data_IF_356050914132
#
_entry.id   IF_356050914132
#
_cell.length_a   1.000
_cell.length_b   1.000
_cell.length_c   1.000
_cell.angle_alpha   90.00
_cell.angle_beta   90.00
_cell.angle_gamma   90.00
#
_symmetry.space_group_name_H-M   'P 1'
#
loop_
_entity.id
_entity.type
_entity.pdbx_description
1 polymer ?
#
# COMPACT_ATOMS: atom_id res chain seq x y z
N UNK A 1 -29.57 -12.20 -4.20
CA UNK A 1 -29.12 -12.12 -2.92
C UNK A 1 -27.66 -11.32 -2.66
N UNK A 2 -28.97 -10.48 -1.77
CA UNK A 2 -27.35 -9.37 -1.15
C UNK A 2 -26.60 -10.49 -0.41
N UNK A 3 -25.09 -10.71 -0.52
CA UNK A 3 -24.70 -11.45 0.73
C UNK A 3 -24.55 -10.22 2.28
N UNK A 4 -25.51 -10.48 2.40
CA UNK A 4 -25.06 -9.86 3.58
C UNK A 4 -23.84 -9.92 4.51
N UNK A 5 -22.91 -8.97 5.11
CA UNK A 5 -21.93 -9.50 5.69
C UNK A 5 -22.28 -9.66 7.11
N UNK A 6 -23.53 -10.04 7.33
CA UNK A 6 -23.86 -10.36 8.96
C UNK A 6 -23.19 -11.40 9.69
N UNK A 7 -22.52 -11.04 10.25
CA UNK A 7 -21.74 -12.60 10.77
C UNK A 7 -22.84 -12.67 11.74
N UNK A 8 -22.79 -13.46 12.44
CA UNK A 8 -23.49 -14.49 13.32
C UNK A 8 -22.69 -14.20 14.77
N UNK A 9 -21.53 -13.78 15.07
CA UNK A 9 -20.67 -12.85 15.67
C UNK A 9 -19.88 -11.45 15.43
N UNK A 10 -20.13 -10.88 16.98
CA UNK A 10 -19.31 -9.65 16.82
C UNK A 10 -18.23 -9.35 17.56
N UNK A 11 -17.23 -9.27 17.68
CA UNK A 11 -16.41 -9.52 18.40
C UNK A 11 -15.47 -7.55 18.44
N UNK A 12 -14.98 -7.55 19.46
CA UNK A 12 -14.20 -6.39 19.58
C UNK A 12 -13.04 -6.89 19.81
N UNK A 13 -12.02 -6.49 18.83
CA UNK A 13 -10.56 -6.80 19.00
C UNK A 13 -9.99 -6.13 20.39
N UNK A 14 -9.74 -6.68 21.33
CA UNK A 14 -8.27 -6.64 22.31
C UNK A 14 -7.52 -5.56 22.04
N UNK A 15 -6.66 -4.48 22.44
CA UNK A 15 -5.74 -3.95 22.49
C UNK A 15 -5.86 -3.36 21.01
N UNK A 16 -6.78 -2.89 20.11
CA UNK A 16 -7.11 -1.83 19.18
C UNK A 16 -6.67 -0.19 19.33
N UNK A 17 -5.66 0.39 18.64
CA UNK A 17 -5.26 1.51 18.70
C UNK A 17 -5.88 2.37 17.92
N UNK A 18 -5.62 3.42 17.68
CA UNK A 18 -5.84 4.45 16.70
C UNK A 18 -4.94 4.86 16.20
N UNK A 19 -5.01 4.96 14.43
CA UNK A 19 -4.12 4.88 13.40
C UNK A 19 -3.16 6.45 13.96
N UNK A 20 -2.09 6.74 13.54
CA UNK A 20 -1.23 7.57 13.93
C UNK A 20 -0.39 8.15 12.53
N UNK A 21 -0.73 8.82 11.91
CA UNK A 21 0.07 9.29 10.73
C UNK A 21 0.89 10.90 10.76
N UNK A 22 2.42 10.53 10.98
CA UNK A 22 3.28 11.91 10.40
C UNK A 22 3.60 11.93 9.44
N UNK A 23 3.66 12.96 8.84
CA UNK A 23 4.53 13.19 7.60
C UNK A 23 5.16 14.78 7.25
N UNK A 24 6.10 14.69 6.43
CA UNK A 24 6.79 16.02 6.69
C UNK A 24 7.64 15.81 4.62
N UNK A 25 7.37 17.05 4.11
CA UNK A 25 8.26 16.86 2.67
C UNK A 25 8.22 18.57 3.09
N UNK A 26 9.87 18.18 2.01
CA UNK A 26 10.62 19.83 1.14
C UNK A 26 10.65 19.64 -0.17
N UNK A 27 10.24 20.79 -0.55
CA UNK A 27 10.60 20.41 -2.49
C UNK A 27 11.49 22.28 -2.40
N UNK A 28 12.58 21.63 -3.45
CA UNK A 28 13.32 23.08 -4.10
C UNK A 28 12.29 22.95 -5.28
N UNK A 29 12.42 24.57 -5.69
CA UNK A 29 11.67 24.30 -6.98
C UNK A 29 12.33 25.43 -7.33
N UNK A 30 12.78 24.97 -9.03
CA UNK A 30 14.06 26.32 -10.18
C UNK A 30 12.87 26.47 -11.30
N UNK A 31 12.28 27.50 -11.23
CA UNK A 31 12.04 28.00 -12.74
C UNK A 31 13.30 29.37 -13.21
N UNK A 32 13.04 28.69 -14.70
CA UNK A 32 14.09 29.97 -15.59
C UNK A 32 12.89 29.81 -16.63
N UNK A 33 13.31 30.69 -17.90
CA UNK A 33 12.72 31.04 -18.83
C UNK A 33 12.45 29.50 -19.87
N UNK A 34 13.29 28.79 -19.93
CA UNK A 34 13.45 27.09 -20.73
C UNK A 34 13.18 26.19 -20.00
N UNK A 35 13.54 25.91 -18.75
CA UNK A 35 13.95 25.25 -17.74
C UNK A 35 13.02 25.40 -16.09
N UNK A 36 12.30 24.08 -15.79
CA UNK A 36 11.74 24.40 -14.58
C UNK A 36 11.78 22.63 -14.17
N UNK A 37 12.34 22.62 -13.16
CA UNK A 37 12.98 21.77 -11.81
C UNK A 37 11.94 21.95 -10.91
N UNK A 38 12.02 20.33 -10.06
CA UNK A 38 11.11 20.50 -8.98
C UNK A 38 11.74 19.69 -8.05
N UNK A 39 12.78 19.42 -7.09
CA UNK A 39 13.31 18.15 -5.82
C UNK A 39 11.94 17.93 -5.11
N UNK A 40 11.88 17.29 -4.92
CA UNK A 40 11.11 17.44 -3.53
C UNK A 40 11.71 16.27 -2.70
N UNK A 41 12.06 16.15 -1.79
CA UNK A 41 11.79 15.14 -0.50
C UNK A 41 10.95 15.12 0.64
N UNK A 42 10.46 13.48 0.63
CA UNK A 42 9.34 13.76 1.45
C UNK A 42 9.71 12.10 2.84
N UNK A 43 9.04 12.24 3.44
CA UNK A 43 9.23 11.28 4.83
C UNK A 43 7.73 10.78 4.99
N UNK A 44 6.99 9.54 5.50
CA UNK A 44 5.90 9.49 6.33
C UNK A 44 5.93 8.65 6.97
N UNK A 45 5.87 8.25 8.68
CA UNK A 45 5.08 7.34 9.63
C UNK A 45 4.01 6.94 10.00
N UNK A 46 3.05 6.10 9.29
CA UNK A 46 1.97 5.44 9.87
C UNK A 46 2.12 4.59 11.44
N UNK A 47 1.66 4.78 11.78
CA UNK A 47 1.94 3.46 13.14
C UNK A 47 0.48 3.10 13.79
N UNK A 48 0.36 1.82 14.27
CA UNK A 48 -0.85 1.60 15.03
C UNK A 48 -2.09 1.19 13.66
N UNK A 49 -1.58 1.26 12.20
CA UNK A 49 -2.45 1.06 11.71
C UNK A 49 -3.25 -1.05 11.64
N UNK A 50 -4.31 -0.79 11.21
CA UNK A 50 -5.04 -2.46 11.65
C UNK A 50 -5.61 -2.52 9.65
N UNK A 51 -5.38 -3.75 9.47
CA UNK A 51 -5.85 -4.62 8.27
C UNK A 51 -6.78 -5.38 8.86
N UNK A 52 -8.09 -5.32 7.87
CA UNK A 52 -8.98 -6.78 8.08
C UNK A 52 -9.46 -7.51 6.66
N UNK A 53 -8.93 -8.64 6.62
CA UNK A 53 -9.13 -9.55 5.51
C UNK A 53 -9.87 -10.64 5.80
N UNK A 54 -10.93 -11.05 5.16
CA UNK A 54 -12.21 -11.96 4.98
C UNK A 54 -11.92 -13.24 4.22
N UNK A 55 -11.67 -14.50 4.35
CA UNK A 55 -11.70 -15.22 3.70
C UNK A 55 -12.83 -16.86 3.96
N UNK A 56 -13.09 -17.59 3.05
CA UNK A 56 -14.05 -18.47 3.12
C UNK A 56 -13.45 -20.00 3.06
N UNK A 57 -13.15 -20.56 4.39
CA UNK A 57 -12.03 -21.51 5.00
C UNK A 57 -12.81 -22.80 4.61
N UNK A 58 -12.19 -24.18 4.03
CA UNK A 58 -13.02 -25.39 4.53
C UNK A 58 -12.16 -25.76 5.34
N UNK A 59 -12.99 -26.31 6.08
CA UNK A 59 -12.17 -27.43 7.68
C UNK A 59 -11.19 -27.07 7.86
N UNK A 60 -11.21 -25.29 8.45
CA UNK A 60 -10.27 -24.42 9.52
C UNK A 60 -11.76 -24.75 10.35
N UNK A 61 -10.94 -25.08 11.97
CA UNK A 61 -11.56 -25.37 13.09
C UNK A 61 -12.34 -26.04 13.45
N UNK A 62 -12.55 -27.69 12.95
CA UNK A 62 -12.86 -28.86 13.55
C UNK A 62 -11.99 -29.64 13.71
N UNK A 63 -11.72 -30.18 15.23
CA UNK A 63 -11.06 -30.90 15.50
C UNK A 63 -11.90 -32.25 15.07
N UNK A 64 -12.59 -32.59 14.77
CA UNK A 64 -13.71 -33.85 13.98
C UNK A 64 -13.72 -34.22 12.58
N UNK A 65 -12.73 -33.67 12.19
CA UNK A 65 -12.83 -33.84 10.43
C UNK A 65 -14.04 -33.38 9.70
N UNK A 66 -14.77 -32.88 10.48
CA UNK A 66 -15.27 -31.87 9.33
C UNK A 66 -15.88 -30.98 7.99
N UNK A 67 -16.02 -31.10 7.32
CA UNK A 67 -16.21 -30.51 6.19
C UNK A 67 -16.67 -28.96 6.16
N UNK A 68 -17.16 -28.56 7.18
CA UNK A 68 -17.56 -27.31 7.63
C UNK A 68 -16.55 -26.16 7.12
N UNK A 69 -17.54 -25.71 5.82
CA UNK A 69 -17.39 -24.37 5.60
C UNK A 69 -17.48 -22.83 6.53
N UNK A 70 -15.91 -22.28 6.78
CA UNK A 70 -16.39 -20.80 7.85
C UNK A 70 -15.57 -19.68 7.17
N UNK A 71 -16.40 -18.92 8.01
CA UNK A 71 -16.34 -17.30 7.30
C UNK A 71 -14.69 -17.08 8.13
N UNK A 72 -13.86 -16.68 8.11
CA UNK A 72 -12.78 -16.15 9.23
C UNK A 72 -12.70 -14.69 8.71
N UNK A 73 -12.11 -14.20 9.43
CA UNK A 73 -11.79 -12.81 9.55
C UNK A 73 -10.08 -12.86 10.32
N UNK A 74 -9.43 -12.37 9.55
CA UNK A 74 -7.47 -12.10 9.72
C UNK A 74 -7.40 -10.83 9.66
N UNK A 75 -7.16 -10.19 11.00
CA UNK A 75 -7.13 -9.01 11.62
C UNK A 75 -5.68 -9.23 12.31
N UNK A 76 -5.09 -7.89 11.95
CA UNK A 76 -3.83 -7.17 11.68
C UNK A 76 -3.14 -5.97 12.31
N UNK A 77 -2.82 -5.98 13.61
CA UNK A 77 -3.38 -4.84 14.16
C UNK A 77 -1.51 -4.45 14.90
N UNK A 78 -1.41 -3.45 14.86
CA UNK A 78 -0.39 -2.72 15.14
C UNK A 78 0.50 -2.47 13.99
N UNK A 79 0.41 -2.24 12.88
CA UNK A 79 1.15 -2.24 11.44
C UNK A 79 1.67 -0.72 11.57
N UNK A 80 2.89 -1.13 11.52
CA UNK A 80 3.92 0.34 11.23
C UNK A 80 4.48 0.70 10.07
N UNK A 81 4.23 1.66 9.14
CA UNK A 81 4.75 2.00 8.17
C UNK A 81 5.52 2.89 7.97
N UNK A 82 6.84 2.59 7.21
CA UNK A 82 7.63 3.81 6.87
C UNK A 82 7.99 4.23 5.39
N UNK A 83 7.65 5.27 5.01
CA UNK A 83 7.75 5.76 3.75
C UNK A 83 8.82 6.92 3.67
N UNK A 84 9.93 6.83 2.75
CA UNK A 84 10.55 8.15 2.28
C UNK A 84 11.31 7.63 1.44
N UNK A 85 11.47 9.45 0.50
CA UNK A 85 12.16 9.14 -0.77
C UNK A 85 12.51 10.21 -1.51
N UNK A 86 12.88 10.42 -2.67
CA UNK A 86 12.90 11.75 -3.11
C UNK A 86 12.27 11.28 -4.79
N UNK A 87 11.58 12.99 -5.50
CA UNK A 87 11.30 12.51 -6.18
C UNK A 87 11.76 14.38 -7.24
N UNK A 88 11.92 13.81 -8.47
CA UNK A 88 12.40 15.02 -9.23
C UNK A 88 11.47 15.02 -10.82
N UNK A 89 11.15 15.87 -10.69
CA UNK A 89 10.77 16.75 -11.93
C UNK A 89 11.00 17.64 -12.93
N UNK A 90 11.26 17.47 -13.99
CA UNK A 90 11.88 18.45 -15.26
C UNK A 90 11.02 18.47 -16.25
N UNK A 91 11.35 20.00 -16.77
CA UNK A 91 10.67 20.34 -18.11
C UNK A 91 11.62 21.37 -18.77
N UNK A 92 11.97 21.19 -20.05
CA UNK A 92 12.60 22.02 -21.17
C UNK A 92 12.30 22.15 -22.10
N UNK A 93 12.41 23.30 -22.50
CA UNK A 93 11.63 24.13 -23.52
C UNK A 93 12.99 23.93 -24.47
N UNK A 94 13.38 22.86 -24.97
CA UNK A 94 14.33 22.73 -26.44
C UNK A 94 14.71 24.11 -27.52
N UNK A 95 12.71 24.51 -27.81
CA UNK A 95 12.82 25.08 -28.90
C UNK A 95 11.46 25.94 -28.96
N UNK A 96 10.69 26.79 -29.34
CA UNK A 96 9.76 27.30 -29.51
C UNK A 96 8.76 26.14 -29.57
N UNK A 97 8.48 24.66 -30.24
CA UNK A 97 7.99 23.82 -30.86
C UNK A 97 8.32 22.99 -30.02
N UNK A 98 9.54 22.37 -29.55
CA UNK A 98 10.16 21.17 -28.77
C UNK A 98 10.23 21.41 -27.45
N UNK A 99 9.85 20.76 -26.55
CA UNK A 99 9.48 20.63 -25.17
C UNK A 99 9.91 19.30 -24.77
N UNK A 100 10.92 18.89 -23.64
CA UNK A 100 11.42 17.74 -23.30
C UNK A 100 10.68 18.07 -21.59
N UNK A 101 10.29 16.70 -21.18
CA UNK A 101 9.75 16.29 -19.62
C UNK A 101 10.42 15.44 -19.11
N UNK A 102 11.14 15.39 -18.24
CA UNK A 102 11.16 13.75 -17.58
C UNK A 102 10.81 13.79 -15.67
N UNK A 103 10.75 12.57 -15.01
CA UNK A 103 10.54 12.57 -13.89
C UNK A 103 11.00 11.33 -13.45
N UNK A 104 11.37 11.54 -12.31
CA UNK A 104 11.88 10.09 -11.71
C UNK A 104 11.51 10.42 -10.21
N UNK A 105 11.49 8.80 -9.55
CA UNK A 105 11.14 9.05 -8.07
C UNK A 105 12.21 7.84 -7.45
N UNK A 106 12.09 8.08 -6.07
CA UNK A 106 12.85 6.96 -5.51
C UNK A 106 12.53 6.46 -4.23
N UNK A 107 12.26 5.62 -3.51
CA UNK A 107 11.41 5.74 -2.22
C UNK A 107 11.65 4.27 -1.67
N UNK A 108 11.24 4.09 -0.76
CA UNK A 108 11.92 3.35 0.12
C UNK A 108 10.25 3.09 1.14
N UNK A 109 9.64 2.26 0.94
CA UNK A 109 8.65 2.07 1.49
C UNK A 109 8.62 0.41 2.17
N UNK A 110 8.32 0.55 3.38
CA UNK A 110 8.53 -0.52 4.50
C UNK A 110 7.78 -0.68 5.76
N UNK A 111 7.44 -1.83 6.08
CA UNK A 111 7.25 -2.06 7.59
C UNK A 111 8.37 -1.71 8.52
N UNK A 112 7.91 -0.92 9.29
CA UNK A 112 8.61 -0.53 10.51
C UNK A 112 8.85 -0.99 11.75
N UNK A 113 7.74 -1.89 11.57
CA UNK A 113 7.87 -3.05 12.92
C UNK A 113 7.12 -4.36 12.56
N UNK A 114 7.08 -5.16 13.59
CA UNK A 114 5.94 -6.31 13.37
C UNK A 114 4.78 -5.92 13.91
N UNK A 115 4.18 -6.49 13.10
CA UNK A 115 2.63 -6.64 13.65
C UNK A 115 2.05 -7.90 14.56
N UNK A 116 0.64 -7.58 14.70
CA UNK A 116 0.28 -8.67 15.47
C UNK A 116 -1.40 -9.50 14.85
N UNK A 117 -1.09 -10.52 14.62
CA UNK A 117 -2.47 -11.53 14.14
C UNK A 117 -3.24 -11.85 14.37
N UNK A 118 -4.98 -12.03 14.79
CA UNK A 118 -5.46 -12.29 15.05
C UNK A 118 -6.98 -12.81 14.29
N UNK A 119 -7.59 -13.84 14.28
CA UNK A 119 -8.02 -14.40 13.44
C UNK A 119 -9.79 -14.31 14.60
N UNK A 120 -11.16 -14.06 13.48
CA UNK A 120 -12.35 -14.56 14.33
C UNK A 120 -12.69 -15.36 13.52
N UNK A 121 -13.37 -16.27 14.24
CA UNK A 121 -14.09 -17.63 13.16
C UNK A 121 -15.42 -17.68 13.83
N UNK A 122 -15.83 -17.99 12.86
CA UNK A 122 -17.68 -17.78 13.33
C UNK A 122 -17.85 -19.19 13.22
N UNK A 123 -17.56 -20.76 13.33
CA UNK A 123 -17.64 -21.73 13.66
C UNK A 123 -17.54 -21.91 14.47
N UNK A 124 -16.37 -21.23 15.58
CA UNK A 124 -15.86 -21.17 17.12
C UNK A 124 -16.36 -20.83 17.78
N UNK A 125 -18.09 -19.48 17.37
CA UNK A 125 -18.72 -18.73 17.97
C UNK A 125 -19.95 -19.72 17.87
N UNK A 126 -20.16 -20.33 16.90
CA UNK A 126 -21.40 -21.50 16.75
C UNK A 126 -21.52 -22.30 17.95
N UNK A 127 -20.19 -22.99 17.92
CA UNK A 127 -19.31 -23.82 18.97
C UNK A 127 -19.58 -23.40 20.61
N UNK A 128 -20.36 -22.12 20.70
CA UNK A 128 -20.12 -21.83 22.03
C UNK A 128 -18.85 -21.48 22.82
N UNK A 129 -18.11 -21.58 22.12
CA UNK A 129 -16.53 -21.36 22.03
C UNK A 129 -15.81 -19.52 21.54
N UNK A 130 -14.62 -19.28 21.82
CA UNK A 130 -14.17 -18.13 21.78
C UNK A 130 -13.59 -18.09 20.36
N UNK A 131 -14.79 -16.81 19.56
CA UNK A 131 -14.07 -17.37 18.29
C UNK A 131 -13.06 -15.87 18.13
N UNK A 132 -12.17 -15.63 18.70
CA UNK A 132 -10.91 -14.89 18.70
C UNK A 132 -10.00 -15.60 19.19
N UNK A 133 -8.83 -15.74 17.88
CA UNK A 133 -7.55 -16.74 18.39
C UNK A 133 -6.40 -15.74 18.01
N UNK A 134 -5.28 -15.68 19.06
CA UNK A 134 -4.13 -15.08 19.13
C UNK A 134 -3.02 -15.79 18.43
N UNK A 135 -2.73 -15.60 17.13
CA UNK A 135 -1.39 -16.24 16.44
C UNK A 135 -0.16 -15.28 16.72
N UNK A 136 -0.38 -14.13 17.73
CA UNK A 136 0.85 -13.92 18.28
C UNK A 136 1.27 -12.38 17.60
N UNK A 137 2.95 -12.71 17.41
CA UNK A 137 3.74 -11.38 16.19
C UNK A 137 3.96 -12.64 14.86
N UNK A 138 3.45 -11.42 14.32
CA UNK A 138 3.84 -11.57 12.40
C UNK A 138 5.07 -10.62 11.99
N UNK A 139 6.01 -11.67 12.21
CA UNK A 139 7.47 -10.64 11.28
C UNK A 139 7.91 -10.29 9.85
N UNK A 140 6.95 -8.79 10.01
CA UNK A 140 6.99 -8.20 8.74
C UNK A 140 8.30 -7.07 8.52
N UNK A 141 8.70 -6.86 9.90
CA UNK A 141 9.74 -5.39 10.12
C UNK A 141 10.54 -5.59 8.86
N UNK A 142 10.81 -4.79 8.50
CA UNK A 142 11.76 -4.27 6.77
C UNK A 142 11.34 -5.35 5.89
N UNK A 143 10.06 -5.65 5.51
CA UNK A 143 9.49 -6.00 4.56
C UNK A 143 8.74 -4.94 3.43
N UNK A 144 9.29 -5.19 2.53
CA UNK A 144 8.99 -3.76 1.26
C UNK A 144 7.10 -3.96 0.87
N UNK A 145 6.91 -2.75 1.34
CA UNK A 145 5.02 -2.65 0.91
C UNK A 145 4.62 -2.88 -0.77
N UNK A 146 3.38 -3.77 -0.46
CA UNK A 146 3.24 -4.05 -1.90
C UNK A 146 2.62 -2.77 -2.70
N UNK A 147 2.11 -3.07 -3.72
CA UNK A 147 1.61 -2.23 -4.85
C UNK A 147 1.92 -0.77 -5.34
N UNK A 148 3.44 -0.80 -4.85
CA UNK A 148 4.22 0.49 -5.16
C UNK A 148 5.26 0.29 -5.65
N UNK A 149 6.20 0.13 -6.98
CA UNK A 149 7.19 0.41 -6.91
C UNK A 149 8.11 1.49 -6.33
N UNK A 150 8.95 0.97 -6.15
CA UNK A 150 10.54 1.87 -5.53
C UNK A 150 11.19 2.53 -6.38
N UNK A 151 10.87 2.70 -7.20
CA UNK A 151 11.72 3.05 -8.59
C UNK A 151 10.40 3.17 -10.00
N UNK A 152 10.44 4.89 -10.59
CA UNK A 152 9.71 5.07 -11.33
C UNK A 152 10.96 6.22 -12.04
N UNK A 153 10.37 6.30 -13.34
CA UNK A 153 11.42 7.07 -14.18
C UNK A 153 10.23 7.09 -15.53
N UNK A 154 10.19 8.58 -15.41
CA UNK A 154 9.17 9.22 -16.91
C UNK A 154 10.36 9.69 -18.12
N UNK A 155 10.16 9.90 -19.11
CA UNK A 155 10.82 10.66 -20.03
C UNK A 155 9.80 11.22 -21.16
N UNK A 156 9.13 12.01 -21.57
CA UNK A 156 8.48 12.44 -22.58
C UNK A 156 9.23 13.44 -23.67
N UNK A 157 8.82 13.74 -25.11
CA UNK A 157 8.80 14.66 -25.69
C UNK A 157 7.76 15.08 -26.64
N UNK A 158 7.30 16.25 -26.72
CA UNK A 158 6.08 16.86 -27.64
C UNK A 158 6.57 17.87 -28.50
N UNK A 159 6.30 17.63 -29.41
CA UNK A 159 5.87 18.85 -30.73
C UNK A 159 5.19 19.56 -30.62
N UNK A 160 5.13 20.80 -30.82
CA UNK A 160 3.64 21.82 -30.98
C UNK A 160 4.24 22.71 -32.19
N UNK A 161 3.36 22.44 -33.35
CA UNK A 161 3.24 22.91 -34.23
C UNK A 161 2.19 24.35 -34.35
N UNK A 162 3.18 25.32 -34.79
CA UNK A 162 2.10 26.43 -34.95
C UNK A 162 0.61 26.73 -35.43
N UNK A 163 0.54 25.68 -36.28
CA UNK A 163 -0.87 25.21 -36.86
C UNK A 163 -1.49 24.56 -36.45
N UNK A 164 -1.40 24.71 -35.20
CA UNK A 164 -2.41 23.79 -33.71
C UNK A 164 -2.11 22.24 -33.65
N UNK A 165 -1.83 21.69 -34.39
CA UNK A 165 -1.84 20.71 -33.66
C UNK A 165 -0.31 19.63 -33.15
N UNK A 166 -0.17 18.63 -32.64
CA UNK A 166 0.84 18.51 -31.54
C UNK A 166 0.81 16.57 -31.96
N UNK A 167 2.14 16.22 -31.48
CA UNK A 167 2.37 15.25 -30.92
C UNK A 167 3.54 14.74 -30.04
N UNK A 168 3.31 14.44 -29.27
CA UNK A 168 3.95 13.86 -28.38
C UNK A 168 4.67 12.08 -27.89
N UNK A 169 5.46 11.45 -27.49
CA UNK A 169 5.67 10.26 -27.05
C UNK A 169 6.47 10.73 -25.67
N UNK A 170 6.10 9.35 -24.80
CA UNK A 170 5.90 9.24 -23.55
C UNK A 170 6.97 8.04 -23.01
N UNK A 171 8.05 7.48 -22.44
CA UNK A 171 8.67 6.23 -22.23
C UNK A 171 8.49 6.59 -20.53
N UNK A 172 8.16 5.13 -19.88
CA UNK A 172 7.81 5.05 -18.71
C UNK A 172 8.78 3.61 -18.00
N UNK A 173 9.51 3.92 -16.77
CA UNK A 173 10.32 2.97 -16.43
C UNK A 173 9.48 2.42 -14.73
N UNK A 174 9.06 1.78 -14.20
CA UNK A 174 9.01 0.81 -12.92
C UNK A 174 9.47 -0.43 -12.48
N UNK A 175 10.56 -0.63 -11.32
CA UNK A 175 11.09 -0.76 -10.96
C UNK A 175 10.72 -1.25 -9.33
N UNK A 176 11.25 -2.81 -8.96
CA UNK A 176 11.15 -2.73 -7.56
C UNK A 176 9.90 -2.76 -6.77
N UNK A 177 9.09 -3.36 -7.72
CA UNK A 177 7.63 -3.74 -7.21
C UNK A 177 7.16 -5.01 -6.03
N UNK A 178 6.52 -5.24 -5.33
CA UNK A 178 6.84 -6.00 -4.59
C UNK A 178 5.55 -6.99 -4.19
N UNK A 179 5.33 -7.81 -4.30
CA UNK A 179 3.62 -8.41 -3.56
C UNK A 179 3.62 -8.78 -2.24
N UNK A 180 2.31 -8.35 -2.07
CA UNK A 180 2.36 -9.22 -0.72
C UNK A 180 2.53 -10.10 -0.28
N UNK A 181 2.92 -9.91 0.95
CA UNK A 181 2.95 -11.23 1.90
C UNK A 181 1.80 -12.41 1.96
N UNK A 182 2.01 -13.21 1.51
CA UNK A 182 0.43 -14.47 1.53
C UNK A 182 0.09 -14.39 3.17
N UNK A 183 -1.26 -14.19 3.00
CA UNK A 183 -1.92 -14.90 4.55
C UNK A 183 -2.08 -15.87 4.45
N UNK A 184 -0.57 -16.70 5.07
CA UNK A 184 -0.81 -18.17 5.26
C UNK A 184 -1.20 -18.43 6.98
N UNK A 185 -2.69 -19.17 6.90
CA UNK A 185 -3.01 -19.62 7.90
C UNK A 185 -2.72 -21.23 7.34
#
# INVERSE_FOLDING_TARGET
NSFSNARMNNVITPELQSESITSADASYILRAPKFKARLTGFYSKIQDATEISFFYGEGIGSDDGGDEDTFVSEIVTGIDKQNMGAELGLEYQITSTIKATAAASYGQYIYSDNAKLKTNDDALAAEGNSPLTDFGTVYIKDYHQPGMPQTAASFGLEYRDPHFWWVGANVNYLANSYIDFANIL
#
